data_IF_853785811914
#
_entry.id   IF_853785811914
#
_cell.length_a   1.000
_cell.length_b   1.000
_cell.length_c   1.000
_cell.angle_alpha   90.00
_cell.angle_beta   90.00
_cell.angle_gamma   90.00
#
_symmetry.space_group_name_H-M   'P 1'
#
loop_
_entity.id
_entity.type
_entity.pdbx_description
1 polymer ?
#
# COMPACT_ATOMS: atom_id res chain seq x y z
N UNK A 1 16.47 46.37 85.63
CA UNK A 1 16.87 47.47 85.64
C UNK A 1 18.02 47.66 84.33
N UNK A 2 17.59 48.18 83.58
CA UNK A 2 18.38 48.66 82.62
C UNK A 2 19.02 47.74 81.37
N UNK A 3 18.34 47.58 80.24
CA UNK A 3 17.99 48.18 79.08
C UNK A 3 19.31 49.09 78.60
N UNK A 4 20.18 48.68 77.60
CA UNK A 4 20.41 49.46 76.32
C UNK A 4 20.43 48.60 74.81
N UNK A 5 19.40 49.35 74.16
CA UNK A 5 19.11 49.30 72.56
C UNK A 5 20.59 49.26 72.41
N UNK A 6 21.10 47.97 71.36
CA UNK A 6 21.87 48.60 70.05
C UNK A 6 21.57 47.94 68.81
N UNK A 7 20.45 49.22 67.81
CA UNK A 7 19.95 48.76 66.43
C UNK A 7 21.51 48.48 65.85
N UNK A 8 21.25 47.30 65.56
CA UNK A 8 22.20 46.90 64.29
C UNK A 8 21.32 46.73 62.65
N UNK A 9 21.53 48.01 61.87
CA UNK A 9 20.78 48.34 60.71
C UNK A 9 21.76 47.07 59.82
N UNK A 10 21.72 45.93 59.38
CA UNK A 10 21.75 45.03 58.22
C UNK A 10 21.49 45.39 56.46
N UNK A 11 22.34 46.02 55.72
CA UNK A 11 22.07 47.08 54.81
C UNK A 11 21.90 45.17 54.09
N UNK A 12 21.13 45.03 53.30
CA UNK A 12 21.02 43.77 52.52
C UNK A 12 21.01 44.39 51.21
N UNK A 13 22.18 44.23 50.43
CA UNK A 13 22.26 44.49 48.95
C UNK A 13 22.03 42.92 48.33
N UNK A 14 20.69 43.60 47.33
CA UNK A 14 20.10 42.35 46.78
C UNK A 14 20.84 42.64 45.29
N UNK A 15 21.84 41.41 45.31
CA UNK A 15 22.23 41.34 43.79
C UNK A 15 21.06 40.70 42.84
N UNK A 16 20.66 41.77 41.99
CA UNK A 16 19.92 41.05 40.68
C UNK A 16 20.85 40.16 39.66
N UNK A 17 20.70 38.58 40.23
CA UNK A 17 21.46 38.73 39.08
C UNK A 17 20.33 38.21 37.28
N UNK A 18 20.89 38.79 36.91
CA UNK A 18 20.51 39.07 35.39
C UNK A 18 20.30 37.76 35.02
N UNK A 19 19.30 37.43 35.00
CA UNK A 19 19.26 35.77 33.89
C UNK A 19 19.13 36.69 32.24
N UNK A 20 20.08 36.30 31.57
CA UNK A 20 20.22 36.20 30.06
C UNK A 20 19.59 35.33 29.50
N UNK A 21 18.10 35.92 29.37
CA UNK A 21 17.29 35.14 28.59
C UNK A 21 18.23 34.69 27.20
N UNK A 22 18.73 33.66 27.35
CA UNK A 22 19.27 33.17 25.33
C UNK A 22 18.16 33.53 24.49
N UNK A 23 17.98 34.17 23.41
CA UNK A 23 17.21 34.06 22.51
C UNK A 23 17.83 32.88 21.81
N UNK A 24 16.62 32.48 21.26
CA UNK A 24 16.83 31.38 20.52
C UNK A 24 17.55 31.79 19.04
N UNK A 25 18.80 31.41 19.11
CA UNK A 25 19.22 31.59 17.77
C UNK A 25 18.60 31.90 16.40
N UNK A 26 17.87 32.75 15.62
CA UNK A 26 17.29 32.82 14.88
C UNK A 26 18.21 31.69 13.88
N UNK A 27 17.86 30.90 13.02
CA UNK A 27 18.47 30.11 12.30
C UNK A 27 18.18 30.89 11.16
N UNK A 28 19.38 31.14 10.75
CA UNK A 28 20.02 31.68 9.16
C UNK A 28 18.81 31.12 8.21
N UNK A 29 17.51 31.68 8.44
CA UNK A 29 16.77 31.80 7.03
C UNK A 29 17.19 32.68 5.60
N UNK A 30 18.09 31.99 4.68
CA UNK A 30 17.83 32.59 3.18
C UNK A 30 17.13 33.51 3.17
N UNK A 31 17.18 34.83 2.63
CA UNK A 31 15.94 35.85 2.16
C UNK A 31 15.35 35.47 1.15
N UNK A 32 13.85 35.15 1.77
CA UNK A 32 13.05 34.61 0.86
C UNK A 32 12.77 32.75 0.52
N UNK A 33 13.08 32.19 1.45
CA UNK A 33 13.03 31.42 1.80
C UNK A 33 12.23 31.04 3.01
N UNK A 34 10.87 29.65 2.88
CA UNK A 34 9.74 29.48 3.70
C UNK A 34 10.13 28.09 3.98
N UNK A 35 10.02 27.92 5.54
CA UNK A 35 10.24 26.17 5.93
C UNK A 35 8.72 26.08 6.12
N UNK A 36 8.54 24.71 5.66
CA UNK A 36 7.05 24.17 6.00
C UNK A 36 7.29 22.77 6.21
N UNK A 37 6.26 22.34 8.06
CA UNK A 37 6.52 20.46 7.84
C UNK A 37 5.15 19.85 7.21
N UNK A 38 4.98 18.90 6.53
CA UNK A 38 3.75 18.13 6.10
C UNK A 38 4.00 16.88 6.32
N UNK A 39 2.79 16.58 7.35
CA UNK A 39 2.62 15.62 7.96
C UNK A 39 1.53 14.86 6.88
N UNK A 40 1.87 13.50 7.17
CA UNK A 40 1.01 12.15 5.85
C UNK A 40 0.41 11.35 6.68
N UNK A 41 -0.95 11.52 6.30
CA UNK A 41 -2.22 10.73 6.78
C UNK A 41 -2.25 9.17 6.37
N UNK A 42 -2.27 8.92 5.23
CA UNK A 42 -2.65 7.60 4.40
C UNK A 42 -1.19 7.04 3.72
N UNK A 43 -0.02 8.15 3.58
CA UNK A 43 1.22 7.52 2.36
C UNK A 43 2.58 7.51 3.61
N UNK A 44 3.34 7.55 2.95
CA UNK A 44 4.93 6.91 3.93
C UNK A 44 5.42 8.43 3.04
N UNK A 45 6.23 9.57 4.24
CA UNK A 45 6.96 11.03 3.93
C UNK A 45 8.22 10.30 3.10
N UNK A 46 8.57 9.22 3.24
CA UNK A 46 9.65 8.89 2.49
C UNK A 46 9.36 8.81 0.82
N UNK A 47 7.87 7.94 0.24
CA UNK A 47 7.71 7.71 -0.98
C UNK A 47 7.67 9.55 -1.62
N UNK A 48 7.04 10.34 -0.43
CA UNK A 48 6.59 11.53 -1.47
C UNK A 48 7.70 12.45 -1.40
N UNK A 49 8.62 12.27 -0.41
CA UNK A 49 9.87 12.82 -0.76
C UNK A 49 10.39 12.88 -2.37
N UNK A 50 10.24 11.31 -2.83
CA UNK A 50 11.12 10.89 -4.04
C UNK A 50 10.36 11.83 -5.46
N UNK A 51 8.80 12.38 -5.08
CA UNK A 51 8.25 12.56 -6.03
C UNK A 51 8.11 14.47 -6.00
N UNK A 52 8.88 14.78 -4.93
CA UNK A 52 8.37 16.20 -4.27
C UNK A 52 10.24 16.57 -4.73
N UNK A 53 11.19 16.18 -4.49
CA UNK A 53 12.62 16.26 -4.89
C UNK A 53 12.61 16.91 -6.40
N UNK A 54 12.23 16.71 -7.84
CA UNK A 54 12.16 17.58 -8.94
C UNK A 54 11.21 18.81 -8.82
N UNK A 55 10.45 18.83 -7.79
CA UNK A 55 9.49 20.39 -7.85
C UNK A 55 10.66 21.44 -7.01
N UNK A 56 11.75 21.24 -6.37
CA UNK A 56 12.65 22.10 -5.14
C UNK A 56 13.69 23.15 -6.24
N UNK A 57 13.60 24.15 -5.73
CA UNK A 57 14.62 24.99 -6.12
C UNK A 57 15.75 24.66 -6.36
N UNK A 58 17.06 25.00 -6.77
CA UNK A 58 18.42 25.23 -6.12
C UNK A 58 18.60 25.15 -4.99
N UNK A 59 18.43 26.02 -4.48
CA UNK A 59 17.63 26.49 -2.99
C UNK A 59 17.24 26.06 -1.56
N UNK A 60 16.61 25.19 -2.56
CA UNK A 60 15.01 24.10 -2.05
C UNK A 60 15.93 22.85 -1.39
N UNK A 61 15.77 22.38 0.05
CA UNK A 61 16.15 21.39 0.79
C UNK A 61 14.72 20.58 1.67
N UNK A 62 14.68 19.37 2.01
CA UNK A 62 13.82 18.69 2.51
C UNK A 62 14.59 17.52 3.49
N UNK A 63 13.91 17.31 4.20
CA UNK A 63 14.15 15.89 5.36
C UNK A 63 13.16 15.71 5.27
N UNK A 64 13.22 14.42 5.56
CA UNK A 64 12.66 13.08 6.12
C UNK A 64 12.11 12.84 8.09
N UNK A 65 11.35 13.23 8.66
CA UNK A 65 10.87 13.03 9.69
C UNK A 65 10.19 11.70 9.99
N UNK A 66 10.91 10.26 10.15
CA UNK A 66 10.41 9.34 10.24
C UNK A 66 9.11 8.79 11.60
N UNK A 67 9.73 9.11 12.73
CA UNK A 67 8.55 9.24 13.35
C UNK A 67 7.28 10.02 13.68
N UNK A 68 7.33 11.40 12.97
CA UNK A 68 5.96 11.48 12.48
C UNK A 68 5.50 11.41 11.11
N UNK A 69 5.74 10.38 10.38
CA UNK A 69 5.44 10.32 8.41
C UNK A 69 5.47 11.82 8.44
N UNK A 70 6.53 12.63 8.56
CA UNK A 70 6.47 14.17 8.22
C UNK A 70 7.84 14.15 7.25
N UNK A 71 7.63 15.46 6.37
CA UNK A 71 8.58 15.64 5.66
C UNK A 71 8.69 17.50 5.65
N UNK A 72 9.95 18.07 6.12
CA UNK A 72 9.92 19.34 6.41
C UNK A 72 10.60 19.57 5.15
N UNK A 73 10.15 20.85 4.20
CA UNK A 73 10.32 21.52 3.61
C UNK A 73 10.83 22.98 3.68
N UNK A 74 12.38 23.09 2.86
CA UNK A 74 12.13 24.53 2.81
C UNK A 74 12.90 24.66 1.49
N UNK A 75 11.66 26.25 1.11
CA UNK A 75 12.23 26.55 -0.87
C UNK A 75 11.10 27.49 -0.53
N UNK A 76 11.57 28.56 -2.07
CA UNK A 76 10.71 29.86 -2.10
C UNK A 76 8.99 29.64 -2.00
N UNK A 77 8.73 30.51 -1.83
CA UNK A 77 7.04 30.40 -1.57
C UNK A 77 5.98 29.74 -3.15
N UNK A 78 6.75 30.49 -3.96
CA UNK A 78 6.16 29.90 -5.41
C UNK A 78 6.12 28.43 -6.03
N UNK A 79 7.28 27.76 -4.70
CA UNK A 79 8.00 26.17 -5.30
C UNK A 79 6.94 25.71 -4.07
N UNK A 80 6.95 26.18 -2.86
CA UNK A 80 6.24 25.56 -1.45
C UNK A 80 4.71 25.36 -1.94
N UNK A 81 3.87 26.26 -2.46
CA UNK A 81 2.65 26.09 -3.50
C UNK A 81 2.58 24.37 -4.10
N UNK A 82 3.30 24.38 -5.02
CA UNK A 82 3.64 23.18 -6.13
C UNK A 82 3.55 21.81 -5.14
N UNK A 83 4.66 21.91 -3.95
CA UNK A 83 4.96 21.29 -2.85
C UNK A 83 3.58 20.88 -2.56
N UNK A 84 2.91 21.52 -1.74
CA UNK A 84 2.16 21.56 -1.19
C UNK A 84 0.80 20.45 -1.83
N UNK A 85 0.52 21.61 -3.47
CA UNK A 85 -0.36 20.88 -4.10
C UNK A 85 -0.18 19.39 -4.50
N UNK A 86 1.16 19.13 -4.83
CA UNK A 86 1.84 17.58 -4.82
C UNK A 86 1.13 16.41 -3.70
N UNK A 87 1.26 17.15 -2.47
CA UNK A 87 1.37 16.59 -1.26
C UNK A 87 -0.26 16.20 -1.30
N UNK A 88 -1.14 17.12 -1.33
CA UNK A 88 -2.19 17.06 -1.17
C UNK A 88 -3.05 15.63 -2.53
N UNK A 89 -2.21 15.71 -3.11
CA UNK A 89 -2.73 15.02 -4.81
C UNK A 89 -2.29 13.10 -4.11
N UNK A 90 -0.83 13.52 -3.65
CA UNK A 90 -0.77 12.08 -2.97
C UNK A 90 -0.75 11.05 -2.18
N UNK A 91 -1.60 12.50 -0.65
CA UNK A 91 -1.98 11.77 0.61
C UNK A 91 -3.37 11.62 0.45
N UNK A 92 -4.03 10.94 -0.32
CA UNK A 92 -5.39 10.46 -0.74
C UNK A 92 -5.71 9.14 0.27
N UNK A 93 -6.80 9.27 0.74
CA UNK A 93 -7.03 7.77 1.82
C UNK A 93 -6.68 6.36 0.60
N UNK A 94 -6.10 5.50 1.14
CA UNK A 94 -6.06 4.16 0.22
C UNK A 94 -7.78 3.84 -0.47
N UNK A 95 -7.89 2.99 -1.74
CA UNK A 95 -9.38 3.04 -2.22
C UNK A 95 -9.15 1.30 -1.75
N UNK A 96 -10.75 1.40 -1.30
CA UNK A 96 -11.02 -0.46 -1.39
C UNK A 96 -10.69 -1.19 -2.22
N UNK A 97 -10.48 -2.32 -3.09
CA UNK A 97 -10.23 -3.11 -3.89
C UNK A 97 -11.16 -4.76 -3.59
N UNK A 98 -11.71 -5.16 -4.07
CA UNK A 98 -12.19 -6.72 -4.11
C UNK A 98 -11.75 -7.16 -5.22
N UNK A 99 -11.11 -8.59 -5.02
CA UNK A 99 -10.40 -9.32 -5.71
C UNK A 99 -11.11 -10.68 -6.13
N UNK A 100 -12.04 -11.15 -6.79
CA UNK A 100 -12.22 -12.33 -6.81
C UNK A 100 -11.16 -13.28 -7.70
N UNK A 101 -11.31 -14.44 -7.02
CA UNK A 101 -10.07 -15.28 -7.37
C UNK A 101 -11.07 -16.56 -7.50
N UNK A 102 -10.72 -17.42 -8.95
CA UNK A 102 -11.62 -18.48 -9.39
C UNK A 102 -10.69 -19.58 -9.87
N UNK A 103 -10.40 -20.80 -9.76
CA UNK A 103 -9.92 -21.67 -9.71
C UNK A 103 -11.16 -22.90 -11.12
N UNK A 104 -10.39 -22.88 -12.26
CA UNK A 104 -11.31 -23.46 -13.05
C UNK A 104 -10.17 -24.89 -13.53
N UNK A 105 -11.00 -25.73 -13.62
CA UNK A 105 -10.57 -26.54 -13.94
C UNK A 105 -10.91 -27.05 -15.44
N UNK A 106 -9.59 -27.25 -16.40
CA UNK A 106 -10.20 -27.35 -17.99
C UNK A 106 -9.86 -28.67 -17.89
N UNK A 107 -10.26 -29.62 -19.35
CA UNK A 107 -9.95 -30.62 -19.86
C UNK A 107 -10.47 -30.77 -21.28
N UNK A 108 -10.28 -31.76 -22.03
CA UNK A 108 -10.22 -32.33 -23.05
C UNK A 108 -11.47 -32.95 -23.23
N UNK A 109 -12.21 -33.47 -23.75
CA UNK A 109 -13.48 -34.14 -23.40
C UNK A 109 -14.41 -34.57 -24.73
N UNK A 110 -14.18 -35.79 -25.22
CA UNK A 110 -15.30 -36.40 -26.67
C UNK A 110 -16.95 -35.76 -26.49
N UNK A 111 -17.03 -34.87 -27.46
CA UNK A 111 -18.33 -34.45 -27.58
C UNK A 111 -18.53 -33.22 -27.53
N UNK A 112 -19.75 -32.54 -27.59
CA UNK A 112 -19.97 -31.01 -27.03
C UNK A 112 -18.89 -30.67 -25.84
N UNK A 113 -18.89 -29.47 -25.98
CA UNK A 113 -18.36 -28.15 -24.88
C UNK A 113 -19.07 -28.42 -23.71
N UNK A 114 -19.03 -28.47 -22.61
CA UNK A 114 -19.64 -28.50 -21.28
C UNK A 114 -18.62 -27.49 -20.61
N UNK A 115 -19.53 -26.30 -20.34
CA UNK A 115 -19.13 -25.17 -19.26
C UNK A 115 -20.18 -25.26 -18.53
N UNK A 116 -19.79 -25.58 -17.14
CA UNK A 116 -20.73 -25.40 -16.18
C UNK A 116 -21.20 -24.13 -15.73
N UNK A 117 -22.35 -24.29 -15.25
CA UNK A 117 -23.26 -23.14 -14.95
C UNK A 117 -22.81 -22.08 -14.92
N UNK A 118 -21.96 -22.25 -13.33
CA UNK A 118 -21.29 -21.22 -12.49
C UNK A 118 -20.07 -20.43 -13.13
N UNK A 119 -20.09 -20.59 -14.40
CA UNK A 119 -18.96 -20.08 -15.33
C UNK A 119 -19.61 -19.61 -16.70
N UNK A 120 -20.92 -19.25 -16.58
CA UNK A 120 -21.38 -18.19 -18.26
C UNK A 120 -20.89 -17.18 -18.36
N UNK A 121 -20.38 -16.04 -16.85
CA UNK A 121 -20.30 -15.12 -17.41
C UNK A 121 -18.28 -14.92 -17.53
N UNK A 122 -17.62 -16.50 -17.87
CA UNK A 122 -16.51 -16.26 -18.43
C UNK A 122 -16.46 -17.26 -19.82
N UNK A 123 -17.86 -17.82 -19.80
CA UNK A 123 -17.67 -18.61 -20.94
C UNK A 123 -17.12 -18.27 -22.24
N UNK A 124 -17.15 -17.22 -22.81
CA UNK A 124 -16.69 -16.71 -23.61
C UNK A 124 -15.22 -16.70 -24.16
N UNK A 125 -14.36 -15.91 -22.81
CA UNK A 125 -13.32 -16.36 -22.88
C UNK A 125 -12.88 -17.34 -22.45
N UNK A 126 -12.58 -18.22 -21.64
CA UNK A 126 -12.98 -20.07 -22.28
C UNK A 126 -12.63 -20.50 -22.76
N UNK A 127 -13.81 -20.23 -23.71
CA UNK A 127 -14.10 -21.02 -25.35
C UNK A 127 -12.76 -20.57 -26.31
N UNK A 128 -12.36 -19.29 -26.43
CA UNK A 128 -10.85 -19.25 -26.63
C UNK A 128 -9.50 -20.32 -26.46
N UNK A 129 -9.42 -20.99 -25.48
CA UNK A 129 -8.78 -21.78 -25.02
C UNK A 129 -8.90 -22.56 -25.60
N UNK A 130 -6.94 -24.04 -25.56
CA UNK A 130 -7.60 -25.21 -26.49
C UNK A 130 -8.38 -26.34 -25.58
N UNK A 131 -9.47 -26.09 -24.75
CA UNK A 131 -10.16 -26.85 -24.17
C UNK A 131 -11.50 -26.69 -24.35
N UNK A 132 -12.60 -28.07 -23.96
CA UNK A 132 -13.76 -27.83 -24.18
C UNK A 132 -14.93 -28.45 -22.83
N UNK A 133 -14.18 -28.78 -21.88
CA UNK A 133 -14.74 -28.91 -20.47
C UNK A 133 -13.92 -28.09 -19.76
N UNK A 134 -15.14 -26.95 -18.83
CA UNK A 134 -14.75 -26.58 -18.35
C UNK A 134 -15.58 -26.68 -16.37
N UNK A 135 -14.59 -26.92 -15.46
CA UNK A 135 -15.75 -26.76 -14.29
C UNK A 135 -15.37 -25.42 -13.09
N UNK A 136 -15.81 -25.28 -12.10
CA UNK A 136 -15.43 -24.54 -11.26
C UNK A 136 -15.06 -25.07 -9.91
N UNK A 137 -13.79 -25.25 -9.94
CA UNK A 137 -13.13 -25.72 -8.49
C UNK A 137 -12.93 -25.09 -7.44
N UNK A 138 -13.16 -24.07 -7.65
CA UNK A 138 -13.24 -23.02 -6.46
C UNK A 138 -12.86 -21.71 -6.37
N UNK A 139 -14.00 -20.88 -5.86
CA UNK A 139 -14.09 -19.40 -6.01
C UNK A 139 -13.86 -18.41 -4.46
N UNK A 140 -12.92 -17.57 -4.40
CA UNK A 140 -13.28 -17.04 -3.27
C UNK A 140 -13.13 -15.64 -3.53
N UNK A 141 -13.41 -14.61 -2.56
CA UNK A 141 -13.19 -13.11 -3.28
C UNK A 141 -12.69 -12.45 -1.73
N UNK A 142 -11.38 -11.47 -1.63
CA UNK A 142 -10.85 -10.39 -0.89
C UNK A 142 -11.23 -9.59 -1.00
N UNK A 143 -11.82 -8.55 0.30
CA UNK A 143 -11.30 -6.92 0.08
C UNK A 143 -10.21 -6.74 0.84
N UNK A 144 -9.47 -5.58 0.43
CA UNK A 144 -8.61 -5.04 0.81
C UNK A 144 -8.48 -3.82 0.55
N UNK A 145 -7.25 -2.62 0.88
CA UNK A 145 -6.98 -1.48 0.58
C UNK A 145 -5.34 -1.75 -0.34
N UNK A 146 -4.94 -1.05 -0.55
CA UNK A 146 -3.38 -0.53 -1.61
C UNK A 146 -2.07 -1.04 0.04
N UNK A 147 -1.84 -2.24 -0.50
CA UNK A 147 -0.40 -2.21 0.70
C UNK A 147 -0.80 -3.60 1.45
N UNK A 148 -2.02 -3.79 1.81
CA UNK A 148 -2.81 -4.81 2.64
C UNK A 148 -2.26 -6.42 1.79
N UNK A 149 -2.25 -7.44 2.79
CA UNK A 149 -2.04 -8.48 2.48
C UNK A 149 -3.00 -9.57 2.03
N UNK A 150 -3.58 -9.83 1.00
CA UNK A 150 -4.24 -10.85 0.81
C UNK A 150 -3.72 -12.44 0.80
N UNK A 151 -4.94 -13.31 1.99
CA UNK A 151 -4.97 -14.62 1.80
C UNK A 151 -6.19 -15.05 1.79
N UNK A 152 -6.52 -15.97 1.20
CA UNK A 152 -7.85 -16.85 0.56
C UNK A 152 -7.60 -18.48 0.78
N UNK A 153 -8.21 -18.76 1.93
CA UNK A 153 -8.15 -20.24 2.00
C UNK A 153 -10.00 -20.71 0.78
N UNK A 154 -9.83 -21.84 0.36
CA UNK A 154 -10.87 -22.14 -0.27
C UNK A 154 -10.91 -23.66 -0.11
N UNK A 155 -12.33 -24.07 0.15
CA UNK A 155 -12.81 -25.21 1.19
C UNK A 155 -12.12 -25.99 0.29
N UNK A 156 -11.83 -26.32 -1.19
CA UNK A 156 -11.59 -26.63 -2.01
C UNK A 156 -10.43 -27.47 -1.95
N UNK A 157 -9.70 -26.69 -0.87
CA UNK A 157 -7.80 -26.91 -0.42
C UNK A 157 -7.27 -26.29 -1.54
N UNK A 158 -7.40 -25.00 -1.61
CA UNK A 158 -6.49 -24.12 -2.60
C UNK A 158 -6.43 -22.91 -1.50
N UNK A 159 -5.16 -22.25 -1.79
CA UNK A 159 -4.97 -21.14 -1.14
C UNK A 159 -4.88 -19.99 -2.08
N UNK A 160 -4.86 -19.08 -1.90
CA UNK A 160 -4.56 -17.68 -3.00
C UNK A 160 -3.67 -17.10 -1.73
N UNK A 161 -2.11 -16.71 -1.92
CA UNK A 161 -1.55 -15.61 -0.97
C UNK A 161 -1.35 -14.17 -2.18
N UNK A 162 -1.42 -13.34 -1.76
CA UNK A 162 -0.68 -12.13 -2.57
C UNK A 162 -0.84 -10.16 -1.74
N UNK A 163 -0.44 -9.19 -2.62
CA UNK A 163 -0.48 -7.94 -1.61
C UNK A 163 -1.09 -7.34 -2.77
N UNK A 164 -2.15 -6.55 -1.79
CA UNK A 164 -2.06 -5.74 -2.86
C UNK A 164 -1.38 -4.09 -3.58
N UNK A 165 -1.16 -4.19 -4.15
CA UNK A 165 0.04 -3.01 -4.93
C UNK A 165 -0.76 -1.70 -4.71
N UNK A 166 -0.13 -0.84 -5.54
CA UNK A 166 -0.72 0.49 -5.72
C UNK A 166 -1.27 0.46 -7.30
N UNK A 167 -2.50 1.25 -6.95
CA UNK A 167 -3.40 1.78 -7.89
C UNK A 167 -3.19 3.06 -8.52
N UNK A 168 -3.29 2.46 -9.65
CA UNK A 168 -2.97 3.78 -10.67
C UNK A 168 -4.41 3.98 -11.53
N UNK A 169 -4.72 5.42 -11.23
CA UNK A 169 -6.17 6.00 -11.65
C UNK A 169 -5.59 6.46 -13.14
N UNK A 170 -4.56 6.42 -13.68
CA UNK A 170 -4.58 6.90 -15.13
C UNK A 170 -4.93 5.68 -16.58
N UNK A 171 -4.87 4.28 -15.64
CA UNK A 171 -4.80 2.90 -16.43
C UNK A 171 -6.19 2.47 -15.65
N UNK A 172 -6.88 3.06 -14.90
CA UNK A 172 -7.52 2.25 -13.72
C UNK A 172 -7.45 0.51 -13.07
N UNK A 173 -6.19 0.39 -13.05
CA UNK A 173 -5.63 -0.90 -12.52
C UNK A 173 -4.96 -1.06 -11.34
N UNK A 174 -5.25 -2.05 -10.52
CA UNK A 174 -4.49 -2.11 -9.13
C UNK A 174 -3.34 -3.29 -9.42
N UNK A 175 -2.57 -3.08 -8.31
CA UNK A 175 -1.22 -3.59 -9.12
C UNK A 175 -1.48 -5.56 -8.17
N UNK A 176 -1.62 -6.49 -8.05
CA UNK A 176 -1.56 -7.57 -7.34
C UNK A 176 -0.06 -8.19 -6.88
N UNK A 177 0.95 -8.05 -6.46
CA UNK A 177 1.66 -8.09 -6.34
C UNK A 177 1.96 -9.75 -5.47
N UNK A 178 3.24 -10.80 -6.16
CA UNK A 178 3.72 -12.07 -4.98
C UNK A 178 2.16 -12.62 -5.30
N UNK A 179 1.46 -12.86 -6.32
CA UNK A 179 0.44 -13.41 -6.25
C UNK A 179 0.74 -15.14 -6.29
N UNK A 180 0.67 -15.78 -5.23
CA UNK A 180 0.79 -17.22 -5.76
C UNK A 180 -0.31 -18.02 -4.66
N UNK A 181 -1.11 -19.08 -6.03
CA UNK A 181 -1.46 -19.94 -5.98
C UNK A 181 -0.98 -21.38 -5.72
N UNK A 182 -1.87 -22.18 -4.17
CA UNK A 182 -1.54 -23.45 -3.75
C UNK A 182 -2.38 -24.14 -3.76
N UNK A 183 -1.92 -25.43 -3.79
CA UNK A 183 -2.75 -26.61 -3.42
C UNK A 183 -2.45 -27.73 -2.11
N UNK A 184 -3.10 -27.29 -1.43
CA UNK A 184 -3.38 -27.82 0.09
C UNK A 184 -2.99 -29.62 -0.34
N UNK A 185 -1.68 -30.19 0.01
CA UNK A 185 -1.41 -32.03 -0.05
C UNK A 185 -0.87 -32.70 0.92
N UNK A 186 -1.46 -33.49 1.29
CA UNK A 186 -1.25 -34.18 2.35
C UNK A 186 -2.15 -34.34 3.72
N UNK A 187 -2.58 -35.26 4.76
CA UNK A 187 -3.12 -35.35 5.74
C UNK A 187 -2.93 -34.32 6.81
N UNK A 188 -1.65 -33.85 6.66
CA UNK A 188 -1.36 -32.63 7.30
C UNK A 188 -1.64 -31.26 6.68
N UNK A 189 -2.32 -30.24 6.71
CA UNK A 189 -2.92 -29.17 6.10
C UNK A 189 -1.91 -28.36 5.86
N UNK A 190 -0.61 -28.82 5.82
CA UNK A 190 0.90 -27.58 6.41
C UNK A 190 1.37 -27.95 4.81
N UNK A 191 1.45 -28.76 3.84
CA UNK A 191 1.90 -29.27 2.26
C UNK A 191 1.17 -28.51 1.53
N UNK A 192 1.70 -27.18 1.30
CA UNK A 192 1.54 -26.36 -0.17
C UNK A 192 2.41 -26.55 -1.33
N UNK A 193 1.52 -27.21 -2.30
CA UNK A 193 2.09 -27.38 -3.32
C UNK A 193 1.96 -26.16 -4.69
N UNK A 194 2.83 -25.38 -5.12
CA UNK A 194 2.65 -24.20 -5.61
C UNK A 194 2.68 -24.36 -7.03
N UNK A 195 1.32 -23.67 -7.56
CA UNK A 195 0.57 -23.89 -8.73
C UNK A 195 0.93 -22.98 -9.65
N UNK A 196 0.95 -21.39 -9.50
CA UNK A 196 1.44 -20.02 -9.73
C UNK A 196 1.97 -19.30 -9.21
N UNK A 197 3.04 -18.69 -9.86
CA UNK A 197 3.70 -17.56 -8.68
C UNK A 197 3.66 -16.60 -9.71
N UNK A 198 2.72 -15.16 -9.50
CA UNK A 198 3.42 -14.06 -10.47
C UNK A 198 3.30 -12.58 -9.66
N UNK A 199 3.16 -11.75 -10.45
CA UNK A 199 2.97 -10.71 -9.82
C UNK A 199 2.06 -9.68 -11.23
N UNK A 200 1.02 -8.91 -11.29
CA UNK A 200 0.51 -8.21 -12.27
C UNK A 200 -0.43 -6.91 -12.37
N UNK A 201 -0.67 -6.53 -12.78
CA UNK A 201 -1.83 -4.99 -12.86
C UNK A 201 -2.80 -5.99 -13.50
N UNK A 202 -3.86 -5.49 -12.63
CA UNK A 202 -6.02 -5.78 -12.79
C UNK A 202 -6.11 -4.93 -13.35
N UNK A 203 -7.29 -4.18 -14.93
CA UNK A 203 -7.89 -3.19 -15.05
C UNK A 203 -8.89 -3.56 -14.45
N UNK A 204 -9.49 -2.55 -13.43
CA UNK A 204 -10.82 -2.60 -12.72
C UNK A 204 -11.96 -2.86 -13.51
N UNK A 205 -12.50 -4.32 -13.25
CA UNK A 205 -13.83 -5.19 -13.44
C UNK A 205 -13.34 -5.70 -15.00
N UNK A 206 -12.19 -5.81 -15.41
CA UNK A 206 -11.55 -6.49 -16.39
C UNK A 206 -10.97 -8.25 -15.59
N UNK A 207 -11.72 -9.16 -16.39
CA UNK A 207 -11.05 -10.62 -16.80
C UNK A 207 -10.04 -10.88 -16.96
N UNK A 208 -9.34 -11.32 -16.34
CA UNK A 208 -8.16 -12.20 -16.50
C UNK A 208 -8.10 -13.40 -16.34
N UNK A 209 -7.47 -14.50 -17.57
CA UNK A 209 -7.33 -15.42 -17.17
C UNK A 209 -5.97 -16.14 -17.66
N UNK A 210 -5.51 -17.09 -16.31
CA UNK A 210 -3.83 -17.04 -16.09
C UNK A 210 -3.83 -18.89 -15.85
N UNK A 211 -3.40 -19.44 -17.09
CA UNK A 211 -2.59 -21.13 -16.77
C UNK A 211 -2.00 -21.11 -15.68
N UNK A 212 -2.41 -22.25 -14.91
CA UNK A 212 -1.26 -22.69 -14.31
C UNK A 212 -1.11 -24.00 -14.39
N UNK A 213 -0.14 -24.37 -13.16
CA UNK A 213 0.56 -25.40 -13.34
C UNK A 213 -0.41 -26.70 -12.90
N UNK A 214 -0.44 -28.07 -13.82
CA UNK A 214 -1.34 -28.92 -13.16
C UNK A 214 -1.04 -29.96 -11.70
N UNK A 215 -1.96 -29.62 -10.82
CA UNK A 215 -2.06 -30.08 -9.59
C UNK A 215 -1.57 -31.60 -9.33
N UNK A 216 -0.95 -32.25 -8.57
CA UNK A 216 -0.13 -33.22 -8.55
C UNK A 216 -0.77 -34.17 -9.13
N UNK A 217 -0.87 -35.46 -9.74
CA UNK A 217 -1.93 -36.25 -10.25
C UNK A 217 -3.37 -36.27 -10.77
N UNK A 218 -3.37 -34.92 -10.65
CA UNK A 218 -4.63 -34.16 -11.97
C UNK A 218 -4.37 -34.55 -12.92
N UNK A 219 -5.07 -34.81 -14.06
CA UNK A 219 -5.27 -34.92 -15.81
C UNK A 219 -5.61 -33.59 -15.89
N UNK A 220 -6.26 -32.95 -15.09
CA UNK A 220 -7.01 -31.52 -15.84
C UNK A 220 -5.87 -30.67 -16.15
N UNK A 221 -6.07 -29.39 -16.90
CA UNK A 221 -5.15 -28.04 -16.70
C UNK A 221 -5.98 -27.07 -15.69
N UNK A 222 -5.30 -26.52 -14.84
CA UNK A 222 -5.79 -25.19 -14.26
C UNK A 222 -5.75 -23.81 -14.78
N UNK A 223 -6.42 -23.21 -14.54
CA UNK A 223 -7.55 -22.05 -15.02
C UNK A 223 -7.13 -20.66 -13.67
N UNK A 224 -6.50 -20.06 -13.86
CA UNK A 224 -7.08 -19.17 -12.44
C UNK A 224 -7.57 -17.66 -13.23
N UNK A 225 -9.11 -17.80 -12.63
CA UNK A 225 -9.67 -16.34 -12.90
C UNK A 225 -9.60 -15.25 -12.17
N UNK A 226 -9.34 -14.09 -12.58
CA UNK A 226 -8.83 -13.14 -11.72
C UNK A 226 -9.98 -12.26 -12.16
N UNK A 227 -10.66 -11.02 -11.33
CA UNK A 227 -11.46 -9.74 -11.51
C UNK A 227 -11.38 -9.31 -10.24
N UNK A 228 -10.54 -7.84 -10.46
CA UNK A 228 -10.31 -6.74 -9.70
C UNK A 228 -11.62 -5.95 -9.64
N UNK A 229 -12.36 -4.93 -8.64
CA UNK A 229 -14.19 -4.30 -8.60
C UNK A 229 -13.42 -3.25 -7.58
N UNK A 230 -13.74 -2.25 -7.58
CA UNK A 230 -14.02 -1.06 -6.16
C UNK A 230 -15.11 -1.46 -5.97
#
# INVERSE_FOLDING_TARGET
>A
MNLKRILLTISMTLAFCGAALAEPAAADSKPGLAVRSFTFKFKQADKAAAAIKPLLSADGSMSIQPSSNALVVTDRAENMKAVARMIGDFDKEPQSFHLYVRIVGASRVEGSPKIANDLKDVARKLAMLPYNAYENVGEATVQGKEGDPGLIDMETGYRANFHFGEYDPASDSIAVKDLQISKLTGVQKDQLTSLLKTSLNLTIGQTYILGAAKAPQSQRALMIVLVARR
#
